data_IF_358991703738
#
_entry.id   IF_358991703738
#
_cell.length_a   1.000
_cell.length_b   1.000
_cell.length_c   1.000
_cell.angle_alpha   90.00
_cell.angle_beta   90.00
_cell.angle_gamma   90.00
#
_symmetry.space_group_name_H-M   'P 1'
#
loop_
_entity.id
_entity.type
_entity.pdbx_description
1 polymer ?
#
# COMPACT_ATOMS: atom_id res chain seq x y z
N UNK A 1 -13.31 -7.20 -2.70
CA UNK A 1 -13.37 -7.91 -4.18
C UNK A 1 -13.86 -9.09 -4.64
N UNK A 2 -14.28 -9.36 -5.82
CA UNK A 2 -14.88 -10.53 -6.39
C UNK A 2 -13.82 -12.00 -6.50
N UNK A 3 -14.71 -12.84 -6.30
CA UNK A 3 -13.78 -14.46 -6.27
C UNK A 3 -13.47 -14.51 -7.39
N UNK A 4 -13.86 -14.11 -8.58
CA UNK A 4 -13.25 -14.04 -10.53
C UNK A 4 -11.84 -13.74 -10.20
N UNK A 5 -12.00 -11.89 -9.82
CA UNK A 5 -11.05 -11.69 -9.89
C UNK A 5 -9.81 -11.56 -9.09
N UNK A 6 -10.03 -12.43 -7.74
CA UNK A 6 -9.10 -12.68 -7.07
C UNK A 6 -8.84 -14.18 -7.85
N UNK A 7 -9.19 -14.53 -8.01
CA UNK A 7 -8.85 -16.18 -8.54
C UNK A 7 -7.96 -15.78 -10.17
N UNK A 8 -8.25 -14.98 -10.59
CA UNK A 8 -7.42 -13.99 -11.66
C UNK A 8 -5.75 -13.20 -11.45
N UNK A 9 -6.13 -12.85 -9.75
CA UNK A 9 -4.83 -11.76 -9.68
C UNK A 9 -3.77 -13.23 -9.07
N UNK A 10 -4.52 -14.00 -8.51
CA UNK A 10 -3.68 -15.16 -7.38
C UNK A 10 -2.64 -15.95 -9.57
N UNK A 11 -3.45 -15.90 -10.33
CA UNK A 11 -2.87 -16.45 -11.76
C UNK A 11 -1.61 -15.42 -12.08
N UNK A 12 -1.46 -14.19 -11.54
CA UNK A 12 -0.28 -13.67 -11.58
C UNK A 12 1.01 -13.67 -10.79
N UNK A 13 0.40 -14.18 -9.74
CA UNK A 13 1.03 -14.15 -8.37
C UNK A 13 2.21 -15.57 -8.78
N UNK A 14 3.52 -15.90 -8.28
CA UNK A 14 4.35 -16.62 -8.67
C UNK A 14 3.97 -17.65 -7.73
N UNK A 15 3.21 -18.01 -6.86
CA UNK A 15 2.32 -19.26 -5.76
C UNK A 15 1.23 -19.61 -6.83
N UNK A 16 0.60 -18.50 -7.53
CA UNK A 16 -0.52 -18.84 -7.99
C UNK A 16 -0.66 -19.52 -9.47
N UNK A 17 1.17 -19.96 -10.01
CA UNK A 17 1.17 -20.36 -11.43
C UNK A 17 1.90 -21.94 -11.19
N UNK A 18 1.57 -22.64 -9.83
CA UNK A 18 1.74 -23.64 -9.81
C UNK A 18 0.09 -24.65 -9.45
N UNK A 19 -0.52 -23.79 -9.22
CA UNK A 19 -2.03 -24.10 -8.98
C UNK A 19 -2.67 -23.86 -10.45
N UNK A 20 -2.58 -25.00 -11.39
CA UNK A 20 -3.36 -26.09 -12.37
C UNK A 20 -4.48 -26.50 -11.36
N UNK A 21 -5.96 -26.05 -11.59
CA UNK A 21 -6.75 -26.58 -11.02
C UNK A 21 -6.80 -28.41 -11.33
N UNK A 22 -6.44 -29.34 -11.14
CA UNK A 22 -6.24 -30.67 -11.76
C UNK A 22 -8.02 -30.91 -10.97
N UNK A 23 -8.80 -30.77 -12.07
CA UNK A 23 -10.68 -30.96 -11.90
C UNK A 23 -11.32 -31.76 -12.93
N UNK A 24 -11.15 -32.82 -13.11
CA UNK A 24 -11.99 -33.68 -13.79
C UNK A 24 -13.59 -33.45 -14.12
N UNK A 25 -13.88 -32.11 -13.73
CA UNK A 25 -15.46 -31.29 -14.25
C UNK A 25 -15.47 -30.59 -15.44
N UNK A 26 -16.56 -31.17 -15.60
CA UNK A 26 -16.99 -30.78 -17.40
C UNK A 26 -17.27 -29.18 -17.39
N UNK A 27 -17.37 -28.60 -16.18
CA UNK A 27 -17.77 -27.06 -16.16
C UNK A 27 -16.51 -26.27 -15.56
N UNK A 28 -15.65 -27.09 -15.55
CA UNK A 28 -14.22 -26.13 -14.67
C UNK A 28 -13.43 -25.19 -15.71
N UNK A 29 -13.29 -23.32 -15.59
CA UNK A 29 -12.88 -22.76 -16.13
C UNK A 29 -11.56 -23.41 -15.90
N UNK A 30 -10.72 -23.03 -16.71
CA UNK A 30 -9.31 -23.09 -16.81
C UNK A 30 -8.47 -21.23 -16.67
N UNK A 31 -6.98 -21.07 -16.73
CA UNK A 31 -6.06 -20.01 -16.45
C UNK A 31 -6.62 -19.34 -17.77
N UNK A 32 -6.91 -19.92 -18.81
CA UNK A 32 -7.18 -18.61 -20.14
C UNK A 32 -8.47 -18.43 -19.85
N UNK A 33 -8.97 -18.71 -19.33
CA UNK A 33 -11.07 -18.03 -19.50
C UNK A 33 -10.85 -17.02 -18.34
N UNK A 34 -10.38 -16.96 -17.25
CA UNK A 34 -9.42 -16.10 -16.55
C UNK A 34 -9.08 -15.22 -16.99
N UNK A 35 -8.44 -15.35 -17.70
CA UNK A 35 -7.24 -14.58 -18.57
C UNK A 35 -7.96 -13.27 -19.29
N UNK A 36 -8.59 -14.62 -20.15
CA UNK A 36 -9.37 -13.93 -21.70
C UNK A 36 -10.56 -12.98 -20.93
N UNK A 37 -11.23 -13.46 -19.74
CA UNK A 37 -12.44 -12.23 -19.07
C UNK A 37 -11.62 -10.82 -18.90
N UNK A 38 -10.29 -10.88 -18.02
CA UNK A 38 -9.67 -10.02 -17.46
C UNK A 38 -9.68 -9.19 -18.63
N UNK A 39 -9.05 -9.96 -19.50
CA UNK A 39 -8.28 -8.46 -20.80
C UNK A 39 -9.92 -7.83 -21.39
N UNK A 40 -10.91 -9.02 -21.85
CA UNK A 40 -11.94 -8.00 -22.42
C UNK A 40 -12.25 -6.80 -21.21
N UNK A 41 -12.37 -7.46 -20.00
CA UNK A 41 -12.45 -6.38 -18.83
C UNK A 41 -11.80 -5.34 -18.78
N UNK A 42 -10.20 -5.54 -18.93
CA UNK A 42 -9.93 -4.29 -18.76
C UNK A 42 -9.29 -3.47 -20.24
N UNK A 43 -9.94 -3.98 -21.40
CA UNK A 43 -10.03 -3.28 -22.30
C UNK A 43 -10.32 -1.46 -22.44
N UNK A 44 -11.65 -1.37 -21.68
CA UNK A 44 -12.35 -0.33 -21.43
C UNK A 44 -12.51 0.39 -19.93
N UNK A 45 -11.48 -0.27 -19.00
CA UNK A 45 -10.77 0.14 -18.10
C UNK A 45 -9.39 -0.50 -17.75
N UNK A 46 -8.09 0.36 -18.34
CA UNK A 46 -7.09 0.34 -18.50
C UNK A 46 -6.32 0.31 -17.08
N UNK A 47 -6.64 1.61 -16.41
CA UNK A 47 -6.22 2.19 -15.21
C UNK A 47 -7.25 1.82 -13.89
N UNK A 48 -8.38 0.92 -14.16
CA UNK A 48 -8.33 0.06 -13.33
C UNK A 48 -7.35 -1.07 -13.05
N UNK A 49 -7.35 -1.66 -14.04
CA UNK A 49 -6.56 -2.84 -13.89
C UNK A 49 -5.10 -2.57 -13.75
N UNK A 50 -4.40 -1.37 -13.53
CA UNK A 50 -3.12 -0.90 -13.31
C UNK A 50 -3.30 -0.86 -11.74
N UNK A 51 -4.23 -0.60 -11.47
CA UNK A 51 -5.02 -0.12 -10.07
C UNK A 51 -4.94 -1.31 -9.14
N UNK A 52 -5.29 -2.66 -9.88
CA UNK A 52 -5.23 -3.82 -8.93
C UNK A 52 -3.99 -4.77 -9.09
N UNK A 53 -3.27 -4.63 -10.72
CA UNK A 53 -1.85 -5.25 -10.30
C UNK A 53 -1.32 -4.31 -9.12
N UNK A 54 -1.06 -3.16 -9.59
CA UNK A 54 -0.48 -2.34 -8.27
C UNK A 54 -0.85 -2.47 -6.72
N UNK A 55 -1.71 -2.26 -6.40
CA UNK A 55 -2.26 -2.34 -4.78
C UNK A 55 -1.71 -3.90 -4.49
N UNK A 56 -1.95 -5.33 -5.50
CA UNK A 56 -2.49 -6.67 -4.84
C UNK A 56 -1.43 -7.40 -5.52
N UNK A 57 -0.21 -7.02 -6.31
CA UNK A 57 0.79 -7.65 -6.60
C UNK A 57 1.93 -6.71 -6.75
N UNK A 58 2.30 -5.56 -6.17
CA UNK A 58 3.21 -4.44 -5.93
C UNK A 58 3.86 -4.21 -7.38
N UNK A 59 3.09 -4.53 -8.61
CA UNK A 59 3.62 -4.40 -10.14
C UNK A 59 4.05 -2.80 -10.17
N UNK A 60 5.55 -3.08 -10.49
CA UNK A 60 5.93 -1.44 -10.71
C UNK A 60 5.93 -0.88 -12.20
N UNK A 61 5.66 -1.71 -13.32
CA UNK A 61 5.24 -1.20 -14.19
C UNK A 61 3.81 -0.43 -14.28
N UNK A 62 2.86 -1.52 -13.44
CA UNK A 62 1.30 -0.46 -13.53
C UNK A 62 1.53 0.46 -12.52
N UNK A 63 2.43 0.63 -11.03
CA UNK A 63 2.93 1.79 -10.40
C UNK A 63 3.03 2.69 -11.31
N UNK A 64 3.92 2.43 -12.15
CA UNK A 64 4.88 4.01 -12.98
C UNK A 64 4.08 4.20 -13.85
N UNK A 65 3.02 3.71 -14.73
CA UNK A 65 1.86 3.95 -15.95
C UNK A 65 0.76 4.92 -14.85
N UNK A 66 0.23 4.22 -13.94
CA UNK A 66 -0.24 5.51 -12.92
C UNK A 66 -0.05 6.66 -12.69
N UNK A 67 1.50 6.28 -12.33
CA UNK A 67 1.74 8.10 -11.87
C UNK A 67 1.95 8.78 -13.45
N UNK A 68 2.35 8.19 -14.48
CA UNK A 68 2.16 8.77 -15.96
C UNK A 68 0.93 9.14 -16.25
N UNK A 69 -0.25 8.67 -15.79
CA UNK A 69 -1.52 8.52 -15.99
C UNK A 69 -2.31 10.05 -15.34
N UNK A 70 -1.84 9.78 -13.96
CA UNK A 70 -2.13 10.82 -13.20
C UNK A 70 -1.03 12.23 -13.35
N UNK A 71 0.49 12.51 -13.59
CA UNK A 71 0.47 13.54 -14.20
C UNK A 71 0.46 13.94 -15.36
N UNK A 72 -0.25 13.40 -16.43
CA UNK A 72 -1.03 13.88 -17.22
C UNK A 72 -1.99 14.60 -17.39
N UNK A 73 -2.82 13.47 -16.33
CA UNK A 73 -4.65 14.25 -16.14
C UNK A 73 -4.66 14.97 -15.00
N UNK A 74 -3.77 15.35 -13.95
CA UNK A 74 -3.50 16.36 -13.40
C UNK A 74 -2.50 17.74 -13.93
N UNK A 75 -1.77 17.55 -14.96
CA UNK A 75 -0.78 18.43 -15.54
C UNK A 75 0.51 18.92 -14.34
N UNK A 76 0.49 18.46 -12.70
CA UNK A 76 1.21 18.49 -12.43
C UNK A 76 2.20 16.73 -11.47
N UNK A 77 3.41 17.29 -11.58
CA UNK A 77 3.89 15.84 -11.61
C UNK A 77 3.59 15.42 -9.94
N UNK A 78 3.67 16.64 -8.93
CA UNK A 78 3.94 16.17 -7.27
C UNK A 78 2.24 15.96 -7.13
N UNK A 79 1.26 16.69 -7.76
CA UNK A 79 -0.20 16.11 -7.26
C UNK A 79 -0.34 14.58 -7.76
N UNK A 80 0.19 14.39 -8.99
CA UNK A 80 0.10 13.38 -9.89
C UNK A 80 0.39 11.87 -8.65
N UNK A 81 1.77 12.10 -8.17
CA UNK A 81 2.20 11.48 -7.18
C UNK A 81 1.73 11.08 -6.00
N UNK A 82 1.08 12.39 -4.98
CA UNK A 82 0.11 12.63 -4.30
C UNK A 82 -1.07 12.09 -4.48
N UNK A 83 -1.74 11.67 -5.86
CA UNK A 83 -2.78 10.91 -6.22
C UNK A 83 -2.46 9.26 -6.34
N UNK A 84 -1.45 9.29 -6.55
CA UNK A 84 -1.05 7.32 -6.77
C UNK A 84 -1.13 7.21 -5.19
N UNK A 85 -0.51 7.70 -4.45
CA UNK A 85 -0.35 7.55 -3.00
C UNK A 85 -1.83 7.59 -1.85
N UNK A 86 -2.71 8.37 -2.54
CA UNK A 86 -3.87 8.59 -2.61
C UNK A 86 -4.56 6.76 -2.60
N UNK A 87 -4.81 6.70 -4.00
CA UNK A 87 -5.04 5.30 -4.69
C UNK A 87 -4.79 4.39 -4.08
N UNK A 88 -2.99 3.89 -3.88
CA UNK A 88 -2.53 3.04 -3.29
C UNK A 88 -2.73 3.05 -1.83
N UNK A 89 -3.60 3.98 -0.74
CA UNK A 89 -3.54 3.86 1.01
C UNK A 89 -2.23 3.66 1.36
N UNK A 90 -0.88 4.78 0.49
CA UNK A 90 0.42 5.15 0.88
C UNK A 90 0.54 6.17 1.95
N UNK A 91 1.19 6.66 2.60
CA UNK A 91 1.53 7.57 3.34
C UNK A 91 2.06 8.65 2.67
N UNK A 92 1.60 9.95 2.38
CA UNK A 92 2.28 10.89 1.49
C UNK A 92 3.32 11.59 2.64
N UNK A 93 4.33 12.26 2.59
CA UNK A 93 5.87 12.63 3.17
C UNK A 93 5.89 12.85 4.50
N UNK A 94 4.95 14.03 4.50
CA UNK A 94 4.50 14.48 5.65
C UNK A 94 3.84 13.62 7.21
N UNK A 95 3.42 12.66 6.19
CA UNK A 95 3.02 11.78 7.74
C UNK A 95 3.29 10.70 8.02
N UNK A 96 4.90 10.77 7.30
CA UNK A 96 5.71 9.55 7.72
C UNK A 96 5.99 9.59 9.16
N UNK A 97 6.77 10.61 9.67
CA UNK A 97 7.08 11.01 11.06
C UNK A 97 6.08 10.68 11.88
N UNK A 98 5.02 11.02 12.08
CA UNK A 98 4.02 10.44 12.76
C UNK A 98 3.83 9.23 12.79
N UNK A 99 3.99 8.54 11.44
CA UNK A 99 3.10 7.29 11.47
C UNK A 99 4.49 6.01 11.52
N UNK A 100 5.76 6.14 11.49
CA UNK A 100 6.69 5.60 12.33
C UNK A 100 6.60 5.29 13.67
N UNK A 101 6.29 6.41 14.17
CA UNK A 101 6.19 6.17 15.51
C UNK A 101 5.11 5.38 16.09
N UNK A 102 4.38 5.10 15.52
CA UNK A 102 2.77 4.09 15.74
C UNK A 102 3.25 2.98 14.90
N UNK A 103 4.34 2.73 14.50
CA UNK A 103 4.74 1.32 14.40
C UNK A 103 5.28 0.30 15.18
N UNK A 104 4.95 -1.09 15.94
CA UNK A 104 5.29 -1.48 16.72
C UNK A 104 6.61 -1.98 16.42
N UNK A 105 7.46 -2.19 15.31
CA UNK A 105 8.78 -2.10 15.08
C UNK A 105 9.56 -1.02 15.47
N UNK A 106 9.08 -0.15 15.10
CA UNK A 106 10.15 1.32 15.50
C UNK A 106 9.87 1.49 16.82
N UNK A 107 8.32 1.36 17.42
CA UNK A 107 8.54 1.17 19.25
C UNK A 107 9.51 0.62 20.04
N UNK A 108 10.11 -1.32 19.29
CA UNK A 108 10.79 -2.39 19.56
C UNK A 108 11.92 -1.40 19.98
N UNK A 109 12.83 -0.87 18.47
CA UNK A 109 13.85 -0.58 18.32
C UNK A 109 14.35 0.90 19.17
N UNK A 110 12.98 1.79 19.50
CA UNK A 110 13.18 3.26 20.07
C UNK A 110 13.16 2.53 21.40
N UNK A 111 13.13 1.75 22.09
CA UNK A 111 13.20 1.15 23.20
C UNK A 111 14.80 0.44 23.47
N UNK A 112 15.00 -0.34 22.62
CA UNK A 112 16.70 -0.47 22.42
C UNK A 112 17.50 0.72 22.59
N UNK A 113 17.02 1.64 21.27
CA UNK A 113 18.06 2.77 21.21
C UNK A 113 18.00 3.80 22.19
N UNK A 114 17.30 3.39 23.71
CA UNK A 114 17.40 4.29 24.99
C UNK A 114 18.15 3.24 25.82
N UNK A 115 17.82 2.22 25.73
CA UNK A 115 19.21 1.23 26.46
C UNK A 115 20.53 1.76 25.96
N UNK A 116 20.97 1.97 24.80
CA UNK A 116 22.11 2.48 24.57
C UNK A 116 22.35 4.04 24.96
N UNK A 117 20.99 4.59 24.98
CA UNK A 117 21.50 6.08 25.06
C UNK A 117 21.77 6.17 27.17
N UNK A 118 21.69 5.77 27.59
CA UNK A 118 21.34 5.37 28.81
C UNK A 118 23.05 4.82 29.10
N UNK A 119 23.88 4.11 28.60
CA UNK A 119 25.28 3.69 28.46
C UNK A 119 25.60 4.86 28.34
N UNK A 120 25.86 5.53 26.85
CA UNK A 120 26.59 6.70 26.71
C UNK A 120 26.10 7.95 27.41
N UNK A 121 25.16 8.31 27.92
CA UNK A 121 25.12 9.14 29.65
C UNK A 121 26.09 8.67 30.60
N UNK A 122 25.96 7.16 30.63
CA UNK A 122 26.62 7.45 31.80
C UNK A 122 28.55 7.06 31.62
N UNK A 123 28.55 6.52 30.21
CA UNK A 123 30.37 7.27 29.70
C UNK A 123 30.14 8.41 29.74
N UNK A 124 29.72 9.02 29.12
CA UNK A 124 30.07 10.70 29.37
C UNK A 124 30.38 11.46 30.72
N UNK A 125 29.46 11.05 31.63
CA UNK A 125 29.62 11.09 33.11
C UNK A 125 30.80 10.80 33.79
N UNK A 126 31.42 9.80 33.46
CA UNK A 126 32.67 9.35 33.34
C UNK A 126 33.95 9.80 32.68
N UNK A 127 33.61 10.82 31.89
CA UNK A 127 34.74 11.85 31.28
C UNK A 127 34.88 11.02 30.18
N UNK A 128 34.15 9.48 29.89
CA UNK A 128 34.63 8.65 28.57
C UNK A 128 34.09 8.87 27.02
N UNK A 129 34.53 10.52 26.92
CA UNK A 129 33.70 10.88 25.47
C UNK A 129 33.90 10.14 24.11
N UNK A 130 35.14 9.47 23.94
CA UNK A 130 34.98 8.58 22.82
C UNK A 130 33.92 7.55 22.95
N UNK A 131 33.75 6.85 24.05
CA UNK A 131 32.61 5.94 24.29
C UNK A 131 30.99 6.41 24.31
N UNK A 132 31.08 7.88 24.66
CA UNK A 132 29.85 8.30 24.43
C UNK A 132 29.49 8.84 22.90
N UNK A 133 30.59 8.92 22.06
CA UNK A 133 30.29 9.26 21.01
C UNK A 133 30.31 7.92 19.60
N UNK A 134 30.88 7.10 20.87
CA UNK A 134 30.07 5.73 19.46
C UNK A 134 28.97 5.12 20.25
N UNK A 135 28.27 5.16 21.45
CA UNK A 135 27.12 4.97 21.89
C UNK A 135 25.99 5.71 21.33
N UNK A 136 26.61 7.03 21.04
CA UNK A 136 25.50 7.91 20.38
C UNK A 136 25.27 7.69 19.17
N UNK A 137 26.50 7.35 17.89
CA UNK A 137 26.50 6.89 17.07
C UNK A 137 25.54 5.39 16.70
N UNK A 138 25.64 4.52 17.49
CA UNK A 138 25.06 3.18 17.47
C UNK A 138 23.44 3.74 17.62
N UNK A 139 23.03 4.09 18.66
CA UNK A 139 22.18 4.73 18.84
C UNK A 139 21.28 5.16 18.25
N UNK A 140 22.17 6.47 17.08
CA UNK A 140 21.38 7.26 16.23
C UNK A 140 21.33 6.35 14.67
N UNK A 141 21.97 4.91 14.36
CA UNK A 141 21.80 4.02 13.32
C UNK A 141 20.73 2.89 13.50
N UNK A 142 20.93 2.79 14.98
CA UNK A 142 19.51 2.04 15.28
C UNK A 142 18.61 2.58 14.91
N UNK A 143 17.85 3.74 15.37
CA UNK A 143 16.85 4.45 14.94
C UNK A 143 16.59 5.13 12.95
N UNK A 144 17.32 5.01 12.83
CA UNK A 144 17.71 5.47 11.34
C UNK A 144 17.32 4.00 10.26
N UNK A 145 18.00 3.18 11.09
CA UNK A 145 17.24 1.83 10.48
C UNK A 145 15.82 1.32 10.51
N UNK A 146 15.42 1.39 11.71
CA UNK A 146 14.19 1.51 12.17
C UNK A 146 13.07 2.05 11.75
N UNK A 147 13.40 3.30 11.17
CA UNK A 147 12.98 4.33 10.46
C UNK A 147 12.67 4.19 9.00
N UNK A 148 13.82 3.52 8.48
CA UNK A 148 13.71 3.40 7.39
C UNK A 148 13.23 1.84 7.20
N UNK A 149 13.23 0.95 7.92
CA UNK A 149 12.17 -0.18 7.52
C UNK A 149 10.59 0.36 7.51
N UNK A 150 10.40 0.92 8.79
CA UNK A 150 9.21 1.09 9.13
C UNK A 150 8.42 2.14 7.51
N UNK A 151 9.30 3.26 6.93
CA UNK A 151 8.33 3.73 5.64
C UNK A 151 8.34 2.75 4.25
N UNK A 152 9.54 2.09 4.48
CA UNK A 152 9.44 0.93 3.83
C UNK A 152 8.31 0.11 3.58
N UNK A 153 8.11 -0.65 4.52
CA UNK A 153 7.05 -1.07 4.94
C UNK A 153 5.58 -0.53 4.97
N UNK A 154 5.47 -0.02 4.80
CA UNK A 154 4.17 1.31 4.85
C UNK A 154 4.26 1.64 3.36
N UNK A 155 5.04 2.45 2.53
CA UNK A 155 5.24 3.10 1.57
C UNK A 155 5.00 1.86 0.18
N UNK A 156 5.61 0.30 0.61
CA UNK A 156 5.69 -1.00 0.05
C UNK A 156 3.99 -1.57 -0.19
N UNK A 157 3.53 -1.66 1.34
CA UNK A 157 2.03 -1.89 1.51
C UNK A 157 0.51 -1.23 1.62
N UNK A 158 1.18 0.03 1.82
CA UNK A 158 -0.15 0.92 2.34
C UNK A 158 -0.94 0.28 4.07
N UNK A 159 -0.10 -0.82 4.54
CA UNK A 159 -0.95 -1.33 5.90
C UNK A 159 -0.67 -0.06 6.75
N UNK A 160 -1.82 0.04 7.73
CA UNK A 160 -2.07 0.62 8.66
C UNK A 160 -0.89 0.23 9.43
N UNK A 161 0.32 1.13 10.22
CA UNK A 161 1.65 0.76 11.16
C UNK A 161 1.37 0.28 12.29
N UNK A 162 -0.14 0.78 12.92
CA UNK A 162 -0.56 0.31 13.97
C UNK A 162 -1.53 -0.70 14.38
N UNK A 163 -1.84 -1.47 13.34
CA UNK A 163 -2.95 -2.51 13.26
C UNK A 163 -2.01 -3.43 12.18
N UNK A 164 -1.29 -3.10 11.39
CA UNK A 164 -0.39 -4.05 10.37
C UNK A 164 -1.74 -4.83 9.49
N UNK A 165 -2.62 -3.76 8.88
CA UNK A 165 -3.53 -4.25 8.37
C UNK A 165 -4.52 -5.00 8.57
N UNK A 166 -4.70 -5.52 10.05
CA UNK A 166 -5.84 -5.96 10.55
C UNK A 166 -6.90 -5.18 10.41
N UNK A 167 -6.87 -3.54 10.71
CA UNK A 167 -7.93 -3.20 10.78
C UNK A 167 -8.41 -2.99 12.77
N UNK A 168 -8.12 -4.16 13.12
CA UNK A 168 -8.52 -4.43 14.61
C UNK A 168 -7.08 -3.89 15.61
N UNK A 169 -7.48 -3.88 16.76
CA UNK A 169 -6.68 -4.18 17.74
C UNK A 169 -5.85 -4.98 18.44
N UNK A 170 -5.24 -5.75 18.39
CA UNK A 170 -4.57 -6.34 19.09
C UNK A 170 -5.35 -7.14 19.95
N UNK A 171 -5.29 -6.34 20.97
CA UNK A 171 -5.95 -6.70 22.96
C UNK A 171 -7.23 -6.18 23.15
N UNK A 172 -7.65 -5.41 22.08
CA UNK A 172 -9.55 -5.05 22.74
C UNK A 172 -10.24 -5.44 21.83
N UNK A 173 -9.66 -5.85 20.73
CA UNK A 173 -10.85 -6.56 19.50
C UNK A 173 -11.89 -5.68 18.91
N UNK A 174 -11.52 -4.44 19.29
CA UNK A 174 -12.72 -3.19 18.61
C UNK A 174 -11.55 -2.58 17.67
N UNK A 175 -11.88 -1.76 16.82
CA UNK A 175 -11.72 -1.28 15.48
C UNK A 175 -10.05 -0.30 15.81
N UNK A 176 -9.40 -0.58 14.80
CA UNK A 176 -7.99 0.44 14.95
C UNK A 176 -8.61 1.90 14.84
N UNK A 177 -8.34 2.69 15.26
CA UNK A 177 -8.74 4.03 15.43
C UNK A 177 -8.21 5.00 14.90
N UNK A 178 -6.63 4.69 14.30
CA UNK A 178 -5.42 4.87 13.19
C UNK A 178 -5.98 5.15 11.78
N UNK A 179 -6.58 3.82 11.41
CA UNK A 179 -7.00 3.39 10.68
C UNK A 179 -8.52 3.55 10.24
N UNK A 180 -9.61 3.88 11.29
CA UNK A 180 -10.83 3.41 11.25
C UNK A 180 -11.11 2.45 10.73
N UNK A 181 -10.60 0.99 11.60
CA UNK A 181 -11.05 -0.18 10.99
C UNK A 181 -10.87 -0.56 9.54
N UNK A 182 -10.03 0.39 8.68
CA UNK A 182 -9.87 -0.44 7.56
C UNK A 182 -8.48 -1.40 7.17
N UNK A 183 -7.86 -0.82 7.90
CA UNK A 183 -6.54 -1.42 7.94
C UNK A 183 -5.34 -1.41 6.76
N UNK A 184 -6.03 0.06 6.55
CA UNK A 184 -4.58 0.81 5.67
C UNK A 184 -4.36 2.12 6.04
N UNK A 185 -3.32 2.85 5.85
CA UNK A 185 -3.05 3.99 5.82
C UNK A 185 -4.11 4.97 5.56
N UNK A 186 -4.08 6.47 5.68
CA UNK A 186 -5.30 7.08 5.78
C UNK A 186 -3.95 8.22 5.12
N UNK A 187 -3.97 8.73 3.82
CA UNK A 187 -3.39 9.47 3.32
C UNK A 187 -4.47 11.03 3.57
N UNK A 188 -3.60 12.03 4.17
CA UNK A 188 -4.82 13.19 4.27
C UNK A 188 -4.90 13.89 2.95
N UNK A 189 -5.78 14.05 2.29
CA UNK A 189 -5.76 14.74 1.00
C UNK A 189 -5.50 15.95 1.32
N UNK A 190 -6.15 16.76 2.41
CA UNK A 190 -6.40 18.02 3.22
C UNK A 190 -4.81 18.59 2.85
N UNK A 191 -3.56 18.05 2.94
CA UNK A 191 -2.29 18.57 2.25
C UNK A 191 -2.36 18.90 1.18
N UNK A 192 -2.98 17.99 -0.17
CA UNK A 192 -2.81 18.54 -1.59
C UNK A 192 -3.55 20.14 -1.44
N UNK A 193 -4.55 20.02 -0.85
CA UNK A 193 -4.96 21.54 -0.47
C UNK A 193 -4.22 22.48 -0.43
N UNK A 194 -3.71 22.18 0.76
CA UNK A 194 -2.50 23.26 1.76
C UNK A 194 -1.60 23.64 0.60
N UNK A 195 -1.14 22.56 -0.09
CA UNK A 195 0.25 23.11 -0.99
C UNK A 195 -0.31 23.46 -2.32
N UNK A 196 -1.30 23.06 -2.69
CA UNK A 196 -2.17 23.53 -4.24
C UNK A 196 -3.13 24.02 -4.61
N UNK A 197 -3.85 24.40 -3.15
CA UNK A 197 -5.17 24.83 -3.44
C UNK A 197 -6.50 23.71 -3.36
N UNK A 198 -7.60 24.24 -3.30
CA UNK A 198 -8.53 23.24 -3.25
C UNK A 198 -8.96 23.19 -4.54
N UNK A 199 -8.87 23.49 -5.64
CA UNK A 199 -9.13 23.68 -7.17
C UNK A 199 -8.04 21.91 -7.79
N UNK A 200 -7.54 22.18 -7.11
CA UNK A 200 -6.25 20.86 -7.32
C UNK A 200 -6.38 19.54 -6.30
N UNK A 201 -6.81 19.45 -5.27
CA UNK A 201 -7.92 18.85 -3.97
C UNK A 201 -9.05 18.07 -5.28
N UNK A 202 -9.22 18.87 -5.87
CA UNK A 202 -10.86 18.39 -6.30
C UNK A 202 -10.02 17.53 -7.80
N UNK A 203 -9.26 17.98 -8.60
CA UNK A 203 -8.85 17.31 -9.31
C UNK A 203 -8.05 16.14 -8.97
N UNK A 204 -7.42 15.92 -8.36
CA UNK A 204 -6.64 14.99 -7.46
C UNK A 204 -7.77 13.74 -7.10
N UNK A 205 -9.02 14.13 -6.31
CA UNK A 205 -9.92 13.45 -5.89
C UNK A 205 -10.48 13.06 -7.09
N UNK A 206 -11.64 13.65 -8.14
CA UNK A 206 -11.92 12.89 -9.10
C UNK A 206 -11.06 12.21 -10.41
N UNK A 207 -9.39 12.25 -10.00
CA UNK A 207 -8.75 11.73 -10.91
C UNK A 207 -8.69 9.95 -10.73
N UNK A 208 -8.36 10.25 -8.72
CA UNK A 208 -8.15 8.53 -8.27
C UNK A 208 -9.69 7.87 -8.17
N UNK A 209 -10.56 8.86 -7.99
CA UNK A 209 -12.11 7.98 -7.96
C UNK A 209 -12.51 7.90 -9.46
N UNK A 210 -12.11 8.43 -10.60
CA UNK A 210 -11.94 7.90 -11.83
C UNK A 210 -11.30 6.02 -11.54
N UNK A 211 -10.34 6.14 -11.29
CA UNK A 211 -9.23 5.30 -11.43
C UNK A 211 -10.18 3.69 -10.49
N UNK A 212 -10.84 4.52 -9.46
CA UNK A 212 -11.72 3.08 -8.45
C UNK A 212 -13.15 2.54 -9.08
N UNK A 213 -13.73 3.91 -9.89
CA UNK A 213 -14.48 3.63 -10.67
C UNK A 213 -14.42 2.27 -11.71
N UNK A 214 -13.43 2.83 -12.74
CA UNK A 214 -12.76 1.44 -13.38
C UNK A 214 -12.28 0.48 -13.20
N UNK A 215 -11.79 0.01 -11.67
CA UNK A 215 -11.82 -1.16 -11.16
C UNK A 215 -12.95 -1.84 -10.46
N UNK A 216 -13.76 -0.75 -10.08
CA UNK A 216 -15.19 -1.37 -9.91
C UNK A 216 -15.74 -2.06 -11.27
N UNK A 217 -16.10 -1.14 -12.31
CA UNK A 217 -16.47 -1.73 -13.59
C UNK A 217 -16.04 -2.79 -14.32
N UNK A 218 -14.37 -3.28 -13.63
CA UNK A 218 -13.39 -4.36 -14.30
C UNK A 218 -13.85 -5.43 -13.68
N UNK A 219 -14.18 -5.36 -12.22
CA UNK A 219 -15.07 -6.71 -11.41
C UNK A 219 -16.05 -6.76 -11.84
N UNK A 220 -17.04 -6.07 -12.01
CA UNK A 220 -18.21 -6.43 -12.90
C UNK A 220 -18.17 -6.72 -14.03
N UNK A 221 -17.46 -6.44 -14.99
CA UNK A 221 -17.75 -7.35 -16.17
C UNK A 221 -17.13 -8.43 -16.24
N UNK A 222 -16.02 -8.53 -15.64
CA UNK A 222 -15.11 -9.77 -15.09
C UNK A 222 -16.42 -11.06 -15.09
N UNK A 223 -16.92 -10.75 -13.79
CA UNK A 223 -17.49 -11.43 -12.96
C UNK A 223 -18.69 -12.21 -13.66
N UNK A 224 -19.86 -10.77 -14.50
CA UNK A 224 -20.39 -11.44 -15.66
C UNK A 224 -20.03 -12.55 -16.18
N UNK A 225 -18.85 -11.63 -17.46
CA UNK A 225 -18.46 -13.35 -18.16
C UNK A 225 -18.07 -14.62 -17.58
N UNK A 226 -17.71 -14.61 -16.43
CA UNK A 226 -17.37 -16.31 -15.62
C UNK A 226 -18.70 -16.09 -15.30
N UNK A 227 -19.57 -15.55 -14.86
CA UNK A 227 -20.87 -16.35 -14.83
C UNK A 227 -21.00 -16.79 -16.37
N UNK A 228 -21.24 -16.01 -17.16
CA UNK A 228 -22.04 -16.68 -18.38
C UNK A 228 -21.18 -18.01 -19.37
N UNK A 229 -19.72 -17.82 -18.84
CA UNK A 229 -18.63 -19.25 -19.40
C UNK A 229 -19.22 -20.51 -18.42
N UNK A 230 -19.56 -20.13 -17.22
CA UNK A 230 -19.72 -21.22 -16.37
C UNK A 230 -21.24 -21.89 -16.56
N UNK A 231 -22.00 -20.92 -17.55
CA UNK A 231 -23.19 -21.50 -17.84
C UNK A 231 -23.72 -21.83 -19.26
N UNK A 232 -22.86 -21.65 -20.33
CA UNK A 232 -22.85 -22.66 -21.09
C UNK A 232 -21.91 -23.79 -20.76
#
# INVERSE_FOLDING_TARGET
MSNSLEMALRLFSPKGALHEPTSSNFNALGRDDFIGALQVAAKNNPQGLQFLMADHLLDTSAISELVAHFEGEIGNAEAGGMALAILLRRPLPEQLDRLVLSHPHYDKERRRAAVVMEKAKRAHRSGNDHEYQRLLAERNEILSLANDHCVAEMMQSGRCPHCNGTGIRPRKGDGCPKCHGTGRVVPHVELVSRRFGQEMRQAVERAVDEVIHQASDLSKIMDRQVREMRAA
#
